data_IF_481311697212
#
_entry.id   IF_481311697212
#
_cell.length_a   1.000
_cell.length_b   1.000
_cell.length_c   1.000
_cell.angle_alpha   90.00
_cell.angle_beta   90.00
_cell.angle_gamma   90.00
#
_symmetry.space_group_name_H-M   'P 1'
#
loop_
_entity.id
_entity.type
_entity.pdbx_description
1 polymer ?
#
# COMPACT_ATOMS: atom_id res chain seq x y z
N UNK A 1 12.81 -4.27 5.88
CA UNK A 1 13.58 -3.17 4.46
C UNK A 1 12.48 -2.88 3.84
N UNK A 2 11.50 -4.20 2.97
CA UNK A 2 11.30 -4.08 2.04
C UNK A 2 9.81 -3.06 2.15
N UNK A 3 9.36 -3.50 3.31
CA UNK A 3 7.62 -2.11 3.82
C UNK A 3 7.66 -0.76 3.93
N UNK A 4 9.02 -0.75 4.41
CA UNK A 4 9.43 0.79 4.70
C UNK A 4 9.56 1.46 3.05
N UNK A 5 10.41 0.85 2.31
CA UNK A 5 10.22 1.23 0.98
C UNK A 5 8.90 1.65 0.50
N UNK A 6 8.46 0.54 0.23
CA UNK A 6 6.44 0.26 -0.38
C UNK A 6 5.93 1.33 0.18
N UNK A 7 5.89 1.70 1.89
CA UNK A 7 5.44 2.50 2.16
C UNK A 7 5.57 3.95 2.27
N UNK A 8 6.58 4.24 1.76
CA UNK A 8 7.34 5.57 1.15
C UNK A 8 6.82 6.45 -0.15
N UNK A 9 6.83 5.17 -1.02
CA UNK A 9 6.07 5.05 -2.22
C UNK A 9 4.76 5.46 -2.27
N UNK A 10 4.38 4.68 -1.40
CA UNK A 10 2.73 4.89 -1.79
C UNK A 10 2.44 6.33 -1.40
N UNK A 11 3.08 6.91 -0.02
CA UNK A 11 2.88 7.97 0.29
C UNK A 11 3.31 9.17 -0.22
N UNK A 12 4.21 9.18 -1.18
CA UNK A 12 4.58 9.80 -2.36
C UNK A 12 3.03 10.09 -3.80
N UNK A 13 2.57 8.96 -3.80
CA UNK A 13 1.70 8.74 -4.66
C UNK A 13 0.35 9.27 -4.21
N UNK A 14 0.57 9.88 -2.70
CA UNK A 14 -1.19 9.83 -1.97
C UNK A 14 -1.45 8.87 -2.47
N UNK A 15 -0.89 7.97 -2.12
CA UNK A 15 -1.93 6.12 -1.97
C UNK A 15 -2.28 5.75 -0.58
N UNK A 16 -2.47 5.05 0.44
CA UNK A 16 -2.66 4.67 1.36
C UNK A 16 -2.26 3.37 1.28
N UNK A 17 -1.53 2.36 2.63
CA UNK A 17 -1.10 1.18 3.10
C UNK A 17 -1.48 0.82 3.79
N UNK A 18 -2.25 -0.25 3.94
CA UNK A 18 -2.31 -1.06 5.41
C UNK A 18 -2.20 -2.48 5.64
N UNK A 19 -1.73 -2.98 6.70
CA UNK A 19 -1.20 -4.40 6.60
C UNK A 19 -2.26 -5.22 7.68
N UNK A 20 -2.59 -5.62 7.70
CA UNK A 20 -3.81 -7.19 8.58
C UNK A 20 -3.00 -8.21 8.80
N UNK A 21 -2.32 -8.60 10.27
CA UNK A 21 -1.94 -9.90 10.86
C UNK A 21 -2.76 -10.71 11.68
N UNK A 22 -3.34 -11.94 11.32
CA UNK A 22 -3.74 -12.67 12.28
C UNK A 22 -2.86 -13.64 12.51
N UNK A 23 -2.56 -13.79 13.43
CA UNK A 23 -1.65 -14.63 14.20
C UNK A 23 -2.15 -15.83 13.84
N UNK A 24 -1.26 -16.75 13.30
CA UNK A 24 -1.47 -18.21 12.68
C UNK A 24 -2.18 -17.79 11.31
N UNK A 25 -2.80 -17.11 10.87
CA UNK A 25 -3.47 -17.12 9.50
C UNK A 25 -2.41 -16.38 8.68
N UNK A 26 -1.19 -15.56 8.72
CA UNK A 26 -0.66 -15.01 8.23
C UNK A 26 -0.89 -13.59 7.77
N UNK A 27 -0.37 -12.68 7.02
CA UNK A 27 -0.79 -11.11 7.13
C UNK A 27 -1.19 -11.38 5.66
N UNK A 28 -1.88 -10.32 5.44
CA UNK A 28 -2.43 -9.23 4.56
C UNK A 28 -1.88 -7.87 4.39
N UNK A 29 -1.79 -7.79 3.62
CA UNK A 29 -1.00 -6.28 2.99
C UNK A 29 -1.74 -5.85 2.02
N UNK A 30 -2.50 -4.63 2.02
CA UNK A 30 -3.32 -3.81 0.95
C UNK A 30 -2.98 -2.27 0.85
N UNK A 31 -2.48 -2.11 -0.32
CA UNK A 31 -2.16 -1.01 -1.02
C UNK A 31 -3.70 -0.21 -2.02
N UNK A 32 -3.53 1.17 -1.80
CA UNK A 32 -4.60 1.84 -2.40
C UNK A 32 -3.42 2.97 -2.97
N UNK A 33 -3.77 3.18 -4.29
CA UNK A 33 -2.84 4.21 -5.08
C UNK A 33 -4.47 4.97 -5.64
N UNK A 34 -4.27 6.30 -5.61
CA UNK A 34 -5.11 6.89 -6.97
C UNK A 34 -4.86 6.50 -7.84
N UNK A 35 -5.93 6.04 -8.86
CA UNK A 35 -5.80 6.09 -10.15
C UNK A 35 -5.40 7.14 -11.38
N UNK A 36 -4.12 7.39 -12.08
CA UNK A 36 -3.72 8.06 -12.92
C UNK A 36 -4.86 8.79 -13.56
N UNK A 37 -5.28 10.00 -13.36
CA UNK A 37 -6.41 10.96 -14.29
C UNK A 37 -5.44 10.91 -15.49
N UNK A 38 -5.85 9.88 -16.36
CA UNK A 38 -5.53 9.57 -17.95
C UNK A 38 -6.71 9.14 -18.67
N UNK A 39 -8.09 10.08 -18.10
CA UNK A 39 -9.12 9.93 -18.70
C UNK A 39 -8.93 11.15 -20.25
N UNK A 40 -8.71 10.74 -21.28
CA UNK A 40 -8.69 11.61 -22.81
C UNK A 40 -10.38 11.65 -22.67
#
# INVERSE_FOLDING_TARGET
MGLAIARALILAHHGRITAHSVAGQGTTVTFWLPAAANCP
#
